data_IF_190936780312
#
_entry.id   IF_190936780312
#
_cell.length_a   1.000
_cell.length_b   1.000
_cell.length_c   1.000
_cell.angle_alpha   90.00
_cell.angle_beta   90.00
_cell.angle_gamma   90.00
#
_symmetry.space_group_name_H-M   'P 1'
#
loop_
_entity.id
_entity.type
_entity.pdbx_description
1 polymer ?
#
# COMPACT_ATOMS: atom_id res chain seq x y z
N UNK A 1 4.76 -29.34 -5.29
CA UNK A 1 5.27 -29.52 -4.24
C UNK A 1 5.83 -28.95 -2.88
N UNK A 2 5.22 -27.70 -1.77
CA UNK A 2 5.22 -27.05 -1.18
C UNK A 2 5.84 -27.80 -0.03
N UNK A 3 5.19 -29.34 0.22
CA UNK A 3 5.13 -29.99 1.39
C UNK A 3 6.57 -30.34 1.71
N UNK A 4 7.60 -30.69 0.96
CA UNK A 4 9.09 -30.98 1.23
C UNK A 4 9.79 -29.93 1.76
N UNK A 5 9.60 -28.73 2.27
CA UNK A 5 10.36 -27.44 3.48
C UNK A 5 9.64 -27.53 4.62
N UNK A 6 10.31 -27.98 5.26
CA UNK A 6 9.96 -27.82 7.09
C UNK A 6 9.64 -26.02 7.55
N UNK A 7 10.71 -25.47 6.98
CA UNK A 7 10.92 -24.10 7.47
C UNK A 7 10.08 -23.28 6.51
N UNK A 8 9.33 -23.60 5.18
CA UNK A 8 8.26 -23.10 4.86
C UNK A 8 7.21 -23.14 5.36
N UNK A 9 7.17 -24.54 5.78
CA UNK A 9 5.73 -25.03 6.75
C UNK A 9 5.85 -24.32 7.75
N UNK A 10 6.85 -23.86 8.73
CA UNK A 10 6.79 -23.51 10.14
C UNK A 10 6.43 -22.13 10.08
N UNK A 11 7.13 -20.99 9.04
CA UNK A 11 6.89 -19.75 8.40
C UNK A 11 5.36 -19.86 8.00
N UNK A 12 4.45 -20.41 7.15
CA UNK A 12 2.99 -20.77 6.96
C UNK A 12 2.21 -20.53 8.49
N UNK A 13 2.65 -21.51 9.62
CA UNK A 13 2.09 -22.09 10.39
C UNK A 13 2.13 -20.61 11.43
N UNK A 14 3.58 -20.23 11.90
CA UNK A 14 3.37 -18.79 12.17
C UNK A 14 2.27 -17.86 11.35
N UNK A 15 2.81 -17.36 10.25
CA UNK A 15 1.89 -16.36 9.70
C UNK A 15 0.27 -16.81 10.06
N UNK A 16 -0.29 -17.89 9.95
CA UNK A 16 -1.50 -18.47 10.68
C UNK A 16 -2.21 -17.67 12.20
N UNK A 17 -0.72 -18.34 12.90
CA UNK A 17 -0.74 -17.88 14.02
C UNK A 17 -1.25 -16.61 14.81
N UNK A 18 -0.22 -15.60 13.93
CA UNK A 18 -0.77 -13.99 13.88
C UNK A 18 -1.99 -13.50 13.44
N UNK A 19 -2.80 -14.15 11.95
CA UNK A 19 -3.74 -13.49 12.30
C UNK A 19 -4.72 -14.45 13.01
N UNK A 20 -4.49 -15.75 13.65
CA UNK A 20 -5.74 -16.40 14.48
C UNK A 20 -5.49 -15.20 16.07
N UNK A 21 -4.46 -15.03 16.41
CA UNK A 21 -4.45 -14.18 17.81
C UNK A 21 -4.64 -12.79 16.95
N UNK A 22 -4.90 -12.32 16.40
CA UNK A 22 -4.87 -10.74 15.87
C UNK A 22 -6.31 -10.99 15.65
N UNK A 23 -7.54 -12.03 15.72
CA UNK A 23 -8.86 -11.96 15.55
C UNK A 23 -8.95 -12.30 14.22
N UNK A 24 -8.76 -12.70 13.30
CA UNK A 24 -9.00 -12.86 12.13
C UNK A 24 -9.01 -14.62 11.83
N UNK A 25 -9.93 -15.26 12.48
CA UNK A 25 -10.09 -16.84 12.53
C UNK A 25 -10.62 -17.32 11.26
N UNK A 26 -11.61 -16.39 10.28
CA UNK A 26 -12.24 -16.68 8.95
C UNK A 26 -10.84 -17.08 8.06
N UNK A 27 -10.18 -18.27 7.54
CA UNK A 27 -9.59 -18.55 6.66
C UNK A 27 -9.37 -18.09 5.24
N UNK A 28 -10.94 -17.61 4.61
CA UNK A 28 -10.61 -16.64 3.57
C UNK A 28 -10.47 -15.37 4.23
N UNK A 29 -10.79 -14.72 5.19
CA UNK A 29 -10.74 -13.28 4.92
C UNK A 29 -9.09 -13.33 5.56
N UNK A 30 -8.50 -14.24 5.79
CA UNK A 30 -6.79 -13.92 6.25
C UNK A 30 -5.88 -14.65 4.34
N UNK A 31 -6.46 -15.59 4.00
CA UNK A 31 -6.06 -15.58 2.68
C UNK A 31 -5.93 -14.08 1.77
N UNK A 32 -7.21 -13.33 1.95
CA UNK A 32 -7.42 -11.95 1.19
C UNK A 32 -6.58 -10.98 1.84
N UNK A 33 -6.35 -10.84 3.33
CA UNK A 33 -5.90 -9.82 4.09
C UNK A 33 -4.25 -10.39 3.81
N UNK A 34 -3.45 -11.45 3.52
CA UNK A 34 -2.42 -11.92 3.38
C UNK A 34 -2.29 -11.21 1.95
N UNK A 35 -2.99 -11.57 0.85
CA UNK A 35 -2.74 -11.43 -0.64
C UNK A 35 -2.96 -10.00 -1.18
N UNK A 36 -3.83 -8.88 -0.36
CA UNK A 36 -3.65 -7.34 0.28
C UNK A 36 -2.12 -7.31 0.19
N UNK A 37 -1.54 -7.65 1.58
CA UNK A 37 -0.26 -7.33 1.80
C UNK A 37 0.84 -7.41 0.98
N UNK A 38 0.76 -8.83 0.39
CA UNK A 38 1.79 -8.88 -0.97
C UNK A 38 1.79 -8.31 -2.05
N UNK A 39 0.60 -7.92 -2.33
CA UNK A 39 0.12 -6.88 -3.46
C UNK A 39 0.62 -5.70 -3.09
N UNK A 40 0.44 -4.91 -2.10
CA UNK A 40 0.94 -3.76 -1.50
C UNK A 40 3.02 -3.87 -1.95
N UNK A 41 3.05 -4.84 -1.07
CA UNK A 41 4.55 -5.37 -1.12
C UNK A 41 5.25 -5.56 -2.19
N UNK A 42 4.44 -5.78 -3.20
CA UNK A 42 5.16 -6.63 -4.85
C UNK A 42 4.81 -5.15 -5.45
N UNK A 43 3.92 -3.96 -5.60
CA UNK A 43 3.71 -2.66 -5.81
C UNK A 43 4.98 -1.71 -5.41
N UNK A 44 5.26 -2.03 -3.88
CA UNK A 44 6.37 -1.60 -4.11
C UNK A 44 7.79 -1.37 -4.27
N UNK A 45 8.16 -2.42 -4.44
CA UNK A 45 9.17 -3.37 -5.20
C UNK A 45 9.17 -2.87 -6.29
N UNK A 46 8.86 -3.12 -6.88
CA UNK A 46 8.77 -2.54 -8.61
C UNK A 46 8.83 -1.02 -9.22
N UNK A 47 7.85 -0.66 -7.90
CA UNK A 47 7.74 0.80 -8.16
C UNK A 47 9.76 1.35 -7.62
N UNK A 48 10.29 0.94 -6.52
CA UNK A 48 11.79 1.16 -6.45
C UNK A 48 12.69 0.57 -7.10
N UNK A 49 12.53 -0.51 -8.05
CA UNK A 49 13.12 -1.47 -9.35
C UNK A 49 12.95 -0.52 -10.70
N UNK A 50 11.63 0.62 -10.69
CA UNK A 50 11.49 1.07 -11.81
C UNK A 50 12.22 2.92 -11.62
N UNK A 51 12.42 3.31 -10.19
CA UNK A 51 13.68 4.21 -9.98
C UNK A 51 14.47 3.83 -9.92
N UNK A 52 15.42 2.64 -9.21
CA UNK A 52 16.57 2.51 -9.58
C UNK A 52 17.02 2.33 -11.07
N UNK A 53 16.28 1.88 -11.83
CA UNK A 53 16.49 1.50 -13.69
C UNK A 53 16.14 2.82 -13.92
N UNK A 54 15.78 3.72 -13.34
CA UNK A 54 15.58 4.45 -14.32
C UNK A 54 16.71 5.92 -14.02
N UNK A 55 17.21 6.18 -12.39
CA UNK A 55 18.43 6.24 -12.07
C UNK A 55 19.71 6.16 -13.31
N UNK A 56 19.84 4.66 -13.45
CA UNK A 56 20.50 4.33 -13.97
C UNK A 56 20.57 4.67 -15.69
N UNK A 57 19.62 4.76 -16.39
CA UNK A 57 19.29 4.97 -17.66
C UNK A 57 19.17 6.28 -17.75
N UNK A 58 19.09 7.29 -16.53
CA UNK A 58 18.95 8.71 -16.89
C UNK A 58 17.44 8.88 -17.65
N UNK A 59 17.06 8.50 -17.63
CA UNK A 59 15.36 8.36 -18.23
C UNK A 59 14.28 9.13 -16.90
N UNK A 60 13.27 9.40 -17.37
CA UNK A 60 12.58 10.60 -16.43
C UNK A 60 11.50 8.91 -16.20
N UNK A 61 11.19 8.88 -14.23
CA UNK A 61 10.52 8.53 -13.32
C UNK A 61 9.72 9.21 -12.68
N UNK A 62 8.40 8.86 -12.47
CA UNK A 62 7.90 9.10 -11.67
C UNK A 62 7.04 8.44 -10.52
N UNK A 63 7.32 7.97 -9.63
CA UNK A 63 6.98 7.07 -8.66
C UNK A 63 5.59 7.52 -8.32
N UNK A 64 5.01 5.93 -8.17
CA UNK A 64 3.49 5.88 -7.64
C UNK A 64 3.30 6.06 -6.52
N UNK A 65 4.04 6.21 -5.63
CA UNK A 65 4.01 6.86 -4.06
C UNK A 65 4.56 8.45 -4.56
N UNK A 66 4.08 9.30 -5.35
CA UNK A 66 4.73 10.90 -5.49
C UNK A 66 2.90 11.27 -5.46
N UNK A 67 2.95 12.46 -4.67
CA UNK A 67 1.73 13.29 -4.62
C UNK A 67 1.20 13.13 -3.10
N UNK A 68 0.12 13.97 -3.28
CA UNK A 68 -0.99 13.56 -2.36
C UNK A 68 -2.16 12.72 -2.50
N UNK A 69 -2.48 11.77 -0.99
CA UNK A 69 -3.52 10.84 -1.08
C UNK A 69 -4.73 11.73 -0.26
N UNK A 70 -5.83 11.84 -0.66
CA UNK A 70 -6.81 12.25 0.22
C UNK A 70 -7.51 11.11 0.73
N UNK A 71 -7.80 10.85 1.77
CA UNK A 71 -8.86 10.02 2.46
C UNK A 71 -10.40 10.04 2.41
N UNK A 72 -10.70 8.95 1.80
CA UNK A 72 -12.37 9.16 0.89
C UNK A 72 -13.19 9.53 1.96
N UNK A 73 -12.85 10.08 3.37
CA UNK A 73 -13.98 10.56 4.35
C UNK A 73 -13.48 12.13 3.94
N UNK A 74 -12.84 12.97 3.44
CA UNK A 74 -12.09 14.15 2.99
C UNK A 74 -12.26 14.61 1.52
N UNK A 75 -12.81 13.42 0.74
CA UNK A 75 -13.37 13.44 -0.80
C UNK A 75 -14.17 14.86 -1.31
N UNK A 76 -15.38 13.93 -0.59
CA UNK A 76 -16.49 14.91 -0.72
C UNK A 76 -16.37 16.02 -0.55
N UNK A 77 -16.21 16.69 0.87
CA UNK A 77 -16.19 17.99 1.30
C UNK A 77 -14.77 18.75 -0.11
N UNK A 78 -13.84 18.04 -0.33
CA UNK A 78 -13.07 19.03 -1.49
C UNK A 78 -13.09 19.33 -2.51
N UNK A 79 -14.04 18.37 -3.28
CA UNK A 79 -15.12 18.33 -4.37
C UNK A 79 -16.06 19.22 -4.51
N UNK A 80 -16.74 19.61 -3.32
CA UNK A 80 -18.33 20.54 -3.23
C UNK A 80 -17.39 21.98 -3.03
N UNK A 81 -16.29 22.37 -2.14
CA UNK A 81 -15.49 23.44 -2.07
C UNK A 81 -15.59 23.96 -3.81
N UNK A 82 -16.34 25.31 -4.18
CA UNK A 82 -16.12 25.92 -5.17
C UNK A 82 -15.17 26.47 -5.42
N UNK A 83 -14.40 27.24 -4.37
CA UNK A 83 -13.35 28.17 -4.56
C UNK A 83 -11.83 27.45 -4.80
N UNK A 84 -11.32 27.39 -5.94
CA UNK A 84 -9.84 26.68 -6.31
C UNK A 84 -8.54 27.10 -4.79
N UNK A 85 -8.51 28.11 -4.52
CA UNK A 85 -7.91 28.35 -3.03
C UNK A 85 -8.39 27.74 -2.13
N UNK A 86 -9.92 27.34 -1.76
CA UNK A 86 -10.03 26.66 -0.67
C UNK A 86 -9.86 25.25 -0.62
N UNK A 87 -10.01 24.30 -1.76
CA UNK A 87 -10.06 23.29 -2.40
C UNK A 87 -8.08 22.99 -1.98
N UNK A 88 -7.19 23.99 -3.02
CA UNK A 88 -5.69 23.83 -2.44
C UNK A 88 -5.24 23.62 -0.84
N UNK A 89 -6.11 24.56 -0.18
CA UNK A 89 -5.56 24.54 1.73
C UNK A 89 -6.28 23.67 1.83
N UNK A 90 -7.73 22.66 2.12
CA UNK A 90 -7.91 21.76 2.37
C UNK A 90 -7.58 20.79 2.29
N UNK A 91 -6.55 20.58 0.73
CA UNK A 91 -5.79 19.38 0.45
C UNK A 91 -4.60 19.56 1.21
N UNK A 92 -3.85 20.74 1.55
CA UNK A 92 -2.74 20.64 1.83
C UNK A 92 -3.32 20.12 3.60
N UNK A 93 -4.39 20.27 3.69
CA UNK A 93 -4.24 20.39 5.40
C UNK A 93 -4.90 18.80 5.41
N UNK A 94 -5.79 18.19 5.05
CA UNK A 94 -6.31 16.88 5.07
C UNK A 94 -5.85 15.66 4.45
N UNK A 95 -5.01 16.24 2.92
CA UNK A 95 -4.12 15.06 2.40
C UNK A 95 -3.06 14.50 3.23
N UNK A 96 -2.49 13.55 2.62
CA UNK A 96 -1.58 12.95 3.02
C UNK A 96 -0.37 12.58 2.05
N UNK A 97 0.95 12.69 2.82
CA UNK A 97 2.05 12.73 1.64
C UNK A 97 1.62 10.72 0.95
N UNK A 98 1.73 10.97 0.01
CA UNK A 98 1.74 9.22 -0.72
C UNK A 98 3.01 8.62 -0.16
N UNK A 99 4.11 9.32 -0.16
CA UNK A 99 5.48 8.37 0.29
C UNK A 99 5.30 8.00 1.72
N UNK A 100 4.71 8.56 2.84
CA UNK A 100 4.14 8.15 4.11
C UNK A 100 3.69 6.92 4.17
N UNK A 101 2.58 6.41 2.74
CA UNK A 101 1.80 4.92 2.75
C UNK A 101 2.39 3.74 2.33
N UNK A 102 3.97 4.24 2.18
CA UNK A 102 4.85 2.74 1.74
C UNK A 102 5.17 1.94 2.76
#
# INVERSE_FOLDING_TARGET
MLQNNPELRSKIEQLWNKFWSGGISNPLTAIEQITYLLFMKRLDELDQKKQADAEWTSEPYTSKFTGVWIPPEHRAKIEETKSPKEREKLKKQLGEEKRTLR
#
